data_IF_399305492973
#
_entry.id   IF_399305492973
#
_cell.length_a   1.000
_cell.length_b   1.000
_cell.length_c   1.000
_cell.angle_alpha   90.00
_cell.angle_beta   90.00
_cell.angle_gamma   90.00
#
_symmetry.space_group_name_H-M   'P 1'
#
loop_
_entity.id
_entity.type
_entity.pdbx_description
1 polymer ?
#
# COMPACT_ATOMS: atom_id res chain seq x y z
N UNK A 1 3.22 -0.79 -25.31
CA UNK A 1 3.16 -2.25 -25.36
C UNK A 1 1.82 -2.74 -25.07
N UNK A 2 1.31 -3.66 -25.56
CA UNK A 2 0.00 -4.01 -25.61
C UNK A 2 -0.53 -4.89 -24.29
N UNK A 3 -1.40 -3.60 -23.37
CA UNK A 3 -1.91 -4.29 -22.19
C UNK A 3 -3.02 -4.99 -22.20
N UNK A 4 -2.95 -6.54 -21.88
CA UNK A 4 -3.84 -7.47 -21.94
C UNK A 4 -5.13 -7.22 -21.65
N UNK A 5 -6.68 -7.45 -21.59
CA UNK A 5 -7.59 -6.96 -21.75
C UNK A 5 -7.81 -8.06 -20.21
N UNK A 6 -6.99 -8.82 -19.55
CA UNK A 6 -7.11 -9.37 -18.61
C UNK A 6 -6.18 -8.18 -17.18
N UNK A 7 -4.74 -7.67 -17.70
CA UNK A 7 -4.67 -6.88 -16.96
C UNK A 7 -5.19 -6.27 -16.13
N UNK A 8 -6.05 -5.21 -17.37
CA UNK A 8 -7.55 -3.66 -17.33
C UNK A 8 -8.61 -4.49 -16.33
N UNK A 9 -8.52 -5.88 -16.39
CA UNK A 9 -9.82 -5.79 -15.13
C UNK A 9 -8.63 -6.62 -13.88
N UNK A 10 -7.70 -6.82 -13.96
CA UNK A 10 -7.38 -7.22 -12.58
C UNK A 10 -6.69 -5.82 -11.95
N UNK A 11 -6.33 -4.85 -12.33
CA UNK A 11 -6.42 -3.67 -11.85
C UNK A 11 -7.65 -2.91 -11.21
N UNK A 12 -9.07 -3.26 -12.25
CA UNK A 12 -10.14 -2.69 -11.66
C UNK A 12 -10.56 -3.35 -10.14
N UNK A 13 -10.76 -4.62 -10.60
CA UNK A 13 -10.89 -5.80 -9.58
C UNK A 13 -10.26 -5.70 -8.16
N UNK A 14 -8.89 -5.93 -8.20
CA UNK A 14 -8.08 -4.82 -7.35
C UNK A 14 -8.67 -3.56 -6.34
N UNK A 15 -8.76 -2.48 -7.42
CA UNK A 15 -9.21 -1.21 -6.94
C UNK A 15 -10.65 -1.19 -6.23
N UNK A 16 -11.47 -1.78 -6.69
CA UNK A 16 -12.87 -2.05 -6.25
C UNK A 16 -12.27 -3.00 -5.05
N UNK A 17 -12.05 -4.03 -4.96
CA UNK A 17 -11.45 -4.73 -3.79
C UNK A 17 -10.74 -3.60 -2.40
N UNK A 18 -9.72 -3.11 -2.52
CA UNK A 18 -9.13 -1.91 -1.79
C UNK A 18 -10.48 -1.50 -1.21
N UNK A 19 -11.51 -0.74 -2.57
CA UNK A 19 -12.48 0.04 -1.60
C UNK A 19 -13.56 -0.40 -0.79
N UNK A 20 -13.57 -2.28 -0.67
CA UNK A 20 -14.43 -2.76 0.57
C UNK A 20 -14.04 -2.83 1.68
N UNK A 21 -15.41 -3.13 2.38
CA UNK A 21 -15.18 -3.03 3.40
C UNK A 21 -14.61 -4.33 3.80
N UNK A 22 -15.04 -5.50 3.28
CA UNK A 22 -13.92 -6.97 3.45
C UNK A 22 -12.97 -6.74 2.90
N UNK A 23 -12.25 -5.27 2.42
CA UNK A 23 -10.36 -5.85 2.50
C UNK A 23 -10.17 -5.11 3.97
N UNK A 24 -10.66 -4.60 4.97
CA UNK A 24 -10.55 -3.95 5.74
C UNK A 24 -10.33 -5.39 7.08
N UNK A 25 -11.43 -6.19 6.54
CA UNK A 25 -11.08 -7.70 7.43
C UNK A 25 -10.20 -8.53 7.23
N UNK A 26 -9.38 -8.10 6.48
CA UNK A 26 -7.89 -8.88 6.01
C UNK A 26 -6.96 -8.73 7.13
N UNK A 27 -6.45 -9.94 7.60
CA UNK A 27 -5.04 -10.15 8.03
C UNK A 27 -4.08 -9.24 7.25
N UNK A 28 -3.15 -9.01 7.77
CA UNK A 28 -2.52 -8.64 7.55
C UNK A 28 -0.97 -9.16 6.58
N UNK A 29 -1.06 -10.55 6.82
CA UNK A 29 -0.46 -11.71 5.95
C UNK A 29 -1.52 -11.63 4.02
N UNK A 30 -2.40 -11.78 4.55
CA UNK A 30 -3.16 -11.58 3.07
C UNK A 30 -3.15 -10.25 2.22
N UNK A 31 -3.04 -9.46 2.98
CA UNK A 31 -2.94 -7.90 2.76
C UNK A 31 -1.63 -7.92 1.90
N UNK A 32 -0.72 -8.83 2.84
CA UNK A 32 0.44 -8.47 2.52
C UNK A 32 0.72 -9.56 0.53
N UNK A 33 0.16 -10.56 0.43
CA UNK A 33 0.39 -11.16 -0.71
C UNK A 33 -0.33 -10.22 -1.53
N UNK A 34 -1.95 -9.90 -1.25
CA UNK A 34 -2.04 -8.77 -2.17
C UNK A 34 -1.47 -7.88 -2.51
N UNK A 35 -0.64 -7.06 -2.10
CA UNK A 35 -0.49 -6.05 -2.23
C UNK A 35 1.41 -6.33 -3.17
N UNK A 36 2.01 -7.68 -2.55
CA UNK A 36 3.52 -8.65 -3.20
C UNK A 36 2.97 -8.88 -4.60
N UNK A 37 1.78 -9.20 -4.88
CA UNK A 37 1.73 -9.14 -6.57
C UNK A 37 1.97 -8.59 -7.80
N UNK A 38 3.46 -8.93 -8.36
CA UNK A 38 4.27 -7.80 -9.16
C UNK A 38 3.29 -7.95 -10.14
N UNK A 39 2.45 -8.51 -10.50
CA UNK A 39 1.40 -8.33 -11.37
C UNK A 39 0.24 -7.21 -11.33
N UNK A 40 0.40 -6.56 -10.40
CA UNK A 40 -0.72 -5.46 -9.64
C UNK A 40 -0.24 -4.30 -11.00
N UNK A 41 -1.65 -4.30 -11.81
CA UNK A 41 -1.38 -3.63 -12.52
C UNK A 41 -2.15 -2.16 -12.17
N UNK A 42 -1.94 -2.26 -10.67
CA UNK A 42 -2.55 -0.60 -10.00
C UNK A 42 -1.83 0.21 -9.75
N UNK A 43 -2.03 1.39 -9.82
CA UNK A 43 -1.46 2.30 -9.13
C UNK A 43 -0.16 1.92 -7.92
N UNK A 44 0.68 2.31 -7.57
CA UNK A 44 1.29 1.78 -6.09
C UNK A 44 0.83 3.23 -4.95
N UNK A 45 0.22 4.21 -5.62
CA UNK A 45 -0.36 5.49 -4.64
C UNK A 45 -1.50 4.67 -4.42
N UNK A 46 -2.82 3.87 -5.23
CA UNK A 46 -3.73 3.63 -4.70
C UNK A 46 -3.41 2.66 -3.70
N UNK A 47 -2.55 1.26 -4.19
CA UNK A 47 -2.07 0.71 -2.79
C UNK A 47 -1.65 1.39 -1.36
N UNK A 48 -1.08 2.47 -1.61
CA UNK A 48 -0.06 3.06 -0.38
C UNK A 48 -1.95 3.46 0.74
N UNK A 49 -2.73 4.15 -0.44
CA UNK A 49 -3.68 4.84 0.44
C UNK A 49 -4.61 3.43 0.59
N UNK A 50 -4.61 2.53 -0.02
CA UNK A 50 -4.96 0.76 0.81
C UNK A 50 -4.57 0.73 2.11
N UNK A 51 -3.59 0.50 1.95
CA UNK A 51 -2.91 0.19 3.15
C UNK A 51 -2.98 1.37 4.27
N UNK A 52 -2.83 2.27 3.94
CA UNK A 52 -3.02 3.64 5.06
C UNK A 52 -4.99 3.28 5.86
N UNK A 53 -5.44 3.50 4.91
CA UNK A 53 -6.82 3.10 5.32
C UNK A 53 -6.77 1.68 5.87
N UNK A 54 -6.13 0.49 5.51
CA UNK A 54 -6.63 -0.70 6.60
C UNK A 54 -5.45 -0.87 7.81
N UNK A 55 -4.95 -0.08 8.21
CA UNK A 55 -4.10 0.49 9.21
C UNK A 55 -4.88 1.65 10.40
N UNK A 56 -5.39 2.34 9.90
CA UNK A 56 -6.29 3.22 10.39
C UNK A 56 -7.88 2.90 10.93
N UNK A 57 -8.35 1.70 10.09
CA UNK A 57 -9.00 0.91 10.48
C UNK A 57 -8.59 0.24 12.22
N UNK A 58 -7.82 -0.09 12.95
CA UNK A 58 -7.37 -0.38 13.83
C UNK A 58 -6.23 0.13 14.12
N UNK A 59 -5.43 1.24 14.16
CA UNK A 59 -4.21 1.29 14.37
C UNK A 59 -3.64 1.04 15.02
N UNK A 60 -4.20 0.84 16.91
CA UNK A 60 -3.67 0.28 17.95
C UNK A 60 -2.97 -1.18 17.82
N UNK A 61 -3.39 -1.99 16.71
CA UNK A 61 -3.09 -3.15 16.61
C UNK A 61 -2.30 -3.72 15.21
N UNK A 62 -2.67 -2.35 14.72
CA UNK A 62 -2.05 -2.62 13.02
C UNK A 62 -0.74 -1.81 12.80
N UNK A 63 -0.57 -0.63 13.55
CA UNK A 63 0.43 -0.16 13.43
C UNK A 63 1.61 -0.51 13.23
N UNK A 64 2.16 -1.63 14.03
CA UNK A 64 3.45 -2.41 13.75
C UNK A 64 3.36 -3.31 12.60
N UNK A 65 2.73 -3.40 11.36
CA UNK A 65 2.57 -3.85 10.36
C UNK A 65 2.96 -2.78 9.04
N UNK A 66 3.05 -1.46 9.36
CA UNK A 66 3.19 -0.40 8.83
C UNK A 66 4.33 -0.82 7.79
N UNK A 67 5.35 -0.73 8.16
CA UNK A 67 6.98 -1.72 7.80
C UNK A 67 6.48 -2.26 6.85
N UNK A 68 6.40 -3.67 7.35
CA UNK A 68 5.97 -4.66 6.41
C UNK A 68 5.37 -4.81 5.23
N UNK A 69 3.92 -3.96 5.41
CA UNK A 69 3.17 -3.78 4.48
C UNK A 69 4.01 -2.59 3.43
N UNK A 70 4.60 -1.50 3.82
CA UNK A 70 5.34 -0.66 2.58
C UNK A 70 6.21 -1.30 1.95
N UNK A 71 6.74 -2.62 2.61
CA UNK A 71 8.41 -3.41 1.81
C UNK A 71 7.91 -4.09 0.72
N UNK A 72 5.92 -4.36 0.95
CA UNK A 72 5.48 -4.72 -0.03
C UNK A 72 5.21 -3.65 -1.24
N UNK A 73 5.07 -2.95 -1.38
CA UNK A 73 4.84 -1.67 -2.21
C UNK A 73 5.97 -1.31 -2.73
N UNK A 74 6.12 -0.73 -4.12
CA UNK A 74 7.18 -0.37 -4.68
C UNK A 74 7.34 1.05 -4.34
N UNK A 75 7.82 1.32 -3.88
CA UNK A 75 8.26 3.01 -3.10
C UNK A 75 9.01 3.43 -4.22
N UNK A 76 9.74 3.00 -4.77
CA UNK A 76 10.50 3.87 -6.11
C UNK A 76 9.73 3.85 -7.33
N UNK A 77 8.13 3.38 -7.19
CA UNK A 77 7.52 3.72 -8.88
C UNK A 77 6.57 4.81 -8.33
N UNK A 78 6.43 5.43 -6.76
CA UNK A 78 5.70 6.31 -6.16
C UNK A 78 6.55 7.91 -7.46
N UNK A 79 5.67 9.00 -7.27
CA UNK A 79 6.00 9.99 -7.45
C UNK A 79 6.95 10.39 -6.58
N UNK A 80 8.23 10.78 -6.21
CA UNK A 80 8.78 11.73 -5.23
C UNK A 80 7.99 12.07 -4.12
N UNK A 81 7.18 13.36 -4.78
CA UNK A 81 6.22 14.06 -4.26
C UNK A 81 5.51 13.44 -3.46
N UNK A 82 4.50 12.46 -3.92
CA UNK A 82 3.50 11.50 -2.83
C UNK A 82 4.22 11.17 -1.46
N UNK A 83 5.78 10.63 -2.09
CA UNK A 83 6.39 9.98 -0.99
C UNK A 83 6.86 10.78 0.15
N UNK A 84 7.26 11.88 -0.17
CA UNK A 84 7.52 13.00 0.60
C UNK A 84 6.37 14.36 1.22
N UNK A 85 5.22 14.23 1.00
CA UNK A 85 4.14 15.13 1.38
C UNK A 85 3.12 14.31 1.78
N UNK A 86 3.07 13.24 1.27
CA UNK A 86 1.96 11.79 2.38
C UNK A 86 2.76 10.96 3.00
N UNK A 87 2.91 10.30 2.13
CA UNK A 87 3.69 9.44 3.54
C UNK A 87 4.84 9.61 4.55
N UNK A 88 5.88 10.61 4.08
CA UNK A 88 6.46 11.25 5.24
C UNK A 88 6.36 11.87 6.00
N UNK A 89 4.94 12.48 5.86
CA UNK A 89 4.14 13.56 6.77
C UNK A 89 3.10 12.89 7.83
N UNK A 90 2.95 11.08 7.03
CA UNK A 90 1.83 10.55 7.81
C UNK A 90 2.11 10.47 9.31
N UNK A 91 1.31 10.07 10.72
CA UNK A 91 2.04 10.07 11.36
C UNK A 91 2.39 8.85 12.24
N UNK A 92 1.36 7.74 11.13
CA UNK A 92 1.68 6.37 10.74
C UNK A 92 3.41 5.92 11.16
N UNK A 93 3.85 6.68 10.02
CA UNK A 93 5.33 6.92 9.07
C UNK A 93 6.17 7.84 9.79
N UNK A 94 5.48 8.89 10.39
CA UNK A 94 6.59 9.26 11.73
C UNK A 94 6.83 9.19 12.73
N UNK A 95 6.01 8.35 13.09
CA UNK A 95 6.18 7.21 14.60
C UNK A 95 7.09 6.14 14.47
N UNK A 96 7.18 5.45 13.14
CA UNK A 96 7.93 4.57 12.98
C UNK A 96 9.25 4.91 12.19
N UNK A 97 10.29 4.16 12.78
CA UNK A 97 11.55 4.79 12.32
C UNK A 97 12.06 3.88 11.17
N UNK A 98 11.64 2.53 11.02
CA UNK A 98 12.16 1.91 9.59
C UNK A 98 11.16 2.45 8.37
N UNK A 99 9.55 3.18 9.05
CA UNK A 99 8.85 3.32 7.52
C UNK A 99 9.47 4.39 7.13
N UNK A 100 10.81 5.53 7.98
CA UNK A 100 11.12 6.83 7.73
C UNK A 100 12.72 6.45 6.87
N UNK A 101 13.09 5.44 7.42
CA UNK A 101 14.18 5.05 6.57
C UNK A 101 13.56 4.55 5.13
N UNK A 102 12.69 3.39 5.49
CA UNK A 102 12.44 3.21 3.84
C UNK A 102 11.76 4.16 2.99
N UNK A 103 10.85 5.26 3.60
CA UNK A 103 10.92 6.31 2.45
C UNK A 103 11.93 7.12 2.48
N UNK A 104 12.87 7.26 2.77
CA UNK A 104 14.19 8.04 3.17
C UNK A 104 15.25 7.73 2.00
N UNK A 105 15.37 6.15 1.78
CA UNK A 105 16.43 5.37 0.97
C UNK A 105 15.63 5.20 -0.75
N UNK A 106 14.70 5.26 0.04
CA UNK A 106 13.57 4.77 -2.24
C UNK A 106 13.94 5.97 -2.63
#
# INVERSE_FOLDING_TARGET
>A
STQSKVDRFVEKYITVICETEEFLGLSVDELCEILAIDELYAEEGMLCKAAVRWIEHDRDCRGEFLSRILTCIRLLSLDPSYLVTELARHPLIVNDLQCKTLVSVS
#
